data_IF_977902511284
#
_entry.id   IF_977902511284
#
_cell.length_a   1.000
_cell.length_b   1.000
_cell.length_c   1.000
_cell.angle_alpha   90.00
_cell.angle_beta   90.00
_cell.angle_gamma   90.00
#
_symmetry.space_group_name_H-M   'P 1'
#
loop_
_entity.id
_entity.type
_entity.pdbx_description
1 polymer ?
#
# COMPACT_ATOMS: atom_id res chain seq x y z
N UNK A 1 -18.40 -1.75 31.00
CA UNK A 1 -17.76 -0.97 31.51
C UNK A 1 -17.08 0.03 29.39
N UNK A 2 -16.91 0.57 29.21
CA UNK A 2 -16.58 1.66 28.05
C UNK A 2 -15.97 3.12 28.18
N UNK A 3 -15.09 3.90 28.94
CA UNK A 3 -14.61 4.94 28.87
C UNK A 3 -13.66 5.25 27.88
N UNK A 4 -14.37 6.05 27.59
CA UNK A 4 -13.46 7.28 26.47
C UNK A 4 -14.02 8.72 26.69
N UNK A 5 -13.48 8.94 27.27
CA UNK A 5 -14.17 10.77 27.95
C UNK A 5 -12.74 11.86 27.15
N UNK A 6 -13.07 12.53 26.59
CA UNK A 6 -11.95 13.75 26.58
C UNK A 6 -13.16 14.62 26.37
N UNK A 7 -13.32 15.64 27.50
CA UNK A 7 -13.92 16.93 27.32
C UNK A 7 -13.09 18.36 27.14
N UNK A 8 -13.31 19.39 26.56
CA UNK A 8 -12.98 20.72 26.72
C UNK A 8 -14.03 21.51 26.25
N UNK A 9 -14.49 22.26 27.05
CA UNK A 9 -14.89 23.75 27.25
C UNK A 9 -14.17 24.63 27.80
N UNK A 10 -14.11 26.22 27.36
CA UNK A 10 -15.10 27.00 27.22
C UNK A 10 -14.29 28.36 26.46
N UNK A 11 -14.55 29.11 25.59
CA UNK A 11 -15.84 29.88 25.62
C UNK A 11 -16.33 30.48 24.47
N UNK A 12 -16.91 32.04 24.67
CA UNK A 12 -18.12 32.72 23.74
C UNK A 12 -17.31 33.94 23.69
N UNK A 13 -17.38 34.49 22.47
CA UNK A 13 -17.91 36.04 22.40
C UNK A 13 -18.14 35.97 20.68
N UNK A 14 -19.10 37.30 20.51
CA UNK A 14 -19.90 37.46 19.56
C UNK A 14 -18.88 38.52 18.20
N UNK A 15 -19.08 38.17 16.70
CA UNK A 15 -19.41 39.94 16.46
C UNK A 15 -20.03 39.75 15.14
N UNK A 16 -20.96 40.15 14.38
CA UNK A 16 -21.79 39.97 13.39
C UNK A 16 -21.17 40.76 12.08
N UNK A 17 -21.25 39.45 10.85
CA UNK A 17 -21.05 40.78 9.48
C UNK A 17 -21.85 39.48 8.64
N UNK A 18 -22.98 40.28 7.74
CA UNK A 18 -23.77 40.26 7.06
C UNK A 18 -23.21 39.92 5.59
N UNK A 19 -23.37 38.70 4.50
CA UNK A 19 -23.30 38.81 3.27
C UNK A 19 -23.10 37.30 2.58
N UNK A 20 -23.38 36.78 1.88
CA UNK A 20 -23.38 35.60 0.91
C UNK A 20 -22.96 34.61 1.27
N UNK A 21 -24.34 33.67 1.44
CA UNK A 21 -24.18 32.35 1.73
C UNK A 21 -23.87 31.84 0.10
N UNK A 22 -22.74 31.41 -0.54
CA UNK A 22 -22.13 30.74 -1.46
C UNK A 22 -22.42 29.82 -1.18
N UNK A 23 -23.15 28.57 -0.57
CA UNK A 23 -22.86 26.92 -0.93
C UNK A 23 -21.75 26.32 -2.03
N UNK A 24 -20.85 26.46 -1.99
CA UNK A 24 -20.07 25.77 -2.25
C UNK A 24 -19.89 24.75 -1.45
N UNK A 25 -21.03 23.73 -1.97
CA UNK A 25 -20.98 21.97 -1.57
C UNK A 25 -19.70 21.51 -2.72
N UNK A 26 -18.38 21.67 -2.33
CA UNK A 26 -17.77 21.10 -2.55
C UNK A 26 -17.51 19.70 -2.80
N UNK A 27 -17.86 19.26 -4.15
CA UNK A 27 -18.43 18.09 -4.35
C UNK A 27 -17.19 17.30 -4.78
N UNK A 28 -16.57 16.43 -3.74
CA UNK A 28 -15.37 15.29 -3.72
C UNK A 28 -16.03 14.81 -4.81
N UNK A 29 -15.85 14.46 -6.15
CA UNK A 29 -16.12 13.26 -6.97
C UNK A 29 -15.24 12.57 -6.21
N UNK A 30 -15.81 11.44 -5.63
CA UNK A 30 -15.55 10.01 -5.69
C UNK A 30 -14.77 9.89 -7.11
N UNK A 31 -13.95 9.57 -7.52
CA UNK A 31 -13.28 8.65 -8.62
C UNK A 31 -13.90 7.28 -8.36
N UNK A 32 -14.98 7.13 -8.44
CA UNK A 32 -15.50 5.56 -8.84
C UNK A 32 -14.86 4.93 -9.77
N UNK A 33 -13.32 4.72 -9.41
CA UNK A 33 -12.94 3.56 -10.17
C UNK A 33 -13.85 2.02 -10.11
N UNK A 34 -14.33 1.91 -11.16
CA UNK A 34 -15.33 0.52 -11.47
C UNK A 34 -14.58 -0.82 -10.43
N UNK A 35 -14.43 -0.71 -9.13
CA UNK A 35 -14.34 -1.89 -8.41
C UNK A 35 -15.11 -3.11 -8.59
N UNK A 36 -14.62 -4.23 -8.58
CA UNK A 36 -13.23 -4.99 -9.17
C UNK A 36 -12.57 -4.45 -10.17
N UNK A 37 -11.46 -3.99 -10.14
CA UNK A 37 -10.60 -4.30 -11.68
C UNK A 37 -10.30 -5.73 -11.89
N UNK A 38 -10.58 -6.01 -12.82
CA UNK A 38 -10.02 -7.65 -13.12
C UNK A 38 -9.53 -7.22 -14.66
N UNK A 39 -8.17 -7.99 -14.37
CA UNK A 39 -7.46 -8.22 -15.29
C UNK A 39 -7.40 -9.94 -15.66
N UNK A 40 -8.24 -10.59 -17.32
CA UNK A 40 -7.59 -11.80 -17.50
C UNK A 40 -6.24 -11.82 -18.59
N UNK A 41 -5.56 -12.31 -18.23
CA UNK A 41 -4.10 -12.56 -18.66
C UNK A 41 -3.92 -13.97 -19.71
N UNK A 42 -3.14 -13.24 -20.62
CA UNK A 42 -2.63 -14.73 -21.91
C UNK A 42 -1.42 -13.90 -22.07
N UNK A 43 -0.43 -14.54 -21.20
CA UNK A 43 1.15 -14.21 -20.89
C UNK A 43 2.01 -14.74 -22.78
N UNK A 44 1.92 -14.06 -23.29
CA UNK A 44 3.35 -14.35 -24.21
C UNK A 44 4.99 -14.26 -24.13
N UNK A 45 5.33 -15.10 -23.41
CA UNK A 45 6.95 -15.35 -23.38
C UNK A 45 7.37 -14.32 -22.82
N UNK A 46 7.32 -13.31 -22.19
CA UNK A 46 7.96 -12.22 -21.44
C UNK A 46 8.54 -13.08 -19.78
N UNK A 47 10.20 -12.62 -19.63
CA UNK A 47 10.53 -13.06 -18.64
C UNK A 47 9.92 -12.09 -16.81
N UNK A 48 9.21 -11.12 -17.41
CA UNK A 48 8.12 -10.32 -16.49
C UNK A 48 7.10 -9.58 -16.92
N UNK A 49 6.20 -9.38 -16.12
CA UNK A 49 5.09 -8.69 -16.83
C UNK A 49 4.99 -7.50 -15.05
N UNK A 50 4.31 -6.44 -15.64
CA UNK A 50 4.23 -5.40 -14.57
C UNK A 50 2.47 -4.84 -14.96
N UNK A 51 1.90 -4.23 -13.99
CA UNK A 51 0.68 -4.16 -13.81
C UNK A 51 0.59 -2.46 -13.18
N UNK A 52 0.28 -1.81 -13.31
CA UNK A 52 0.14 -0.30 -12.56
C UNK A 52 -1.21 0.18 -12.74
N UNK A 53 -1.64 0.22 -11.16
CA UNK A 53 -3.37 0.80 -11.83
C UNK A 53 -3.57 2.26 -10.77
N UNK A 54 -4.09 2.79 -11.21
CA UNK A 54 -4.56 4.08 -10.65
C UNK A 54 -5.62 3.73 -9.31
N UNK A 55 -5.02 4.08 -8.16
CA UNK A 55 -5.96 3.85 -6.75
C UNK A 55 -6.19 5.26 -6.11
N UNK A 56 -6.83 5.32 -5.31
CA UNK A 56 -6.74 6.44 -3.94
C UNK A 56 -5.87 5.81 -3.06
N UNK A 57 -5.14 6.48 -2.28
CA UNK A 57 -4.93 5.94 -0.58
C UNK A 57 -6.08 5.25 -0.29
N UNK A 58 -5.14 3.71 0.39
CA UNK A 58 -6.32 2.90 1.02
C UNK A 58 -5.81 1.29 1.16
N UNK A 59 -6.45 0.46 1.79
CA UNK A 59 -6.14 -0.87 1.75
C UNK A 59 -6.54 -1.34 0.57
N UNK A 60 -6.14 -2.31 0.07
CA UNK A 60 -6.89 -3.19 -1.28
C UNK A 60 -6.16 -4.62 -0.96
N UNK A 61 -7.52 -5.60 -1.14
CA UNK A 61 -7.00 -6.85 -1.03
C UNK A 61 -7.01 -7.04 -2.90
N UNK A 62 -5.84 -7.94 -2.93
CA UNK A 62 -5.13 -8.38 -4.28
C UNK A 62 -5.67 -10.17 -4.46
N UNK A 63 -6.59 -10.69 -5.52
CA UNK A 63 -6.66 -12.07 -5.76
C UNK A 63 -5.99 -12.30 -7.00
N UNK A 64 -4.74 -13.71 -7.16
CA UNK A 64 -4.84 -13.93 -8.26
C UNK A 64 -4.56 -15.27 -8.60
N UNK A 65 -4.81 -15.22 -10.02
CA UNK A 65 -4.59 -17.01 -9.94
C UNK A 65 -3.70 -16.98 -11.02
N UNK A 66 -2.07 -17.90 -10.61
CA UNK A 66 -1.30 -18.14 -11.19
C UNK A 66 -1.46 -19.21 -12.34
N UNK A 67 -0.62 -19.64 -12.80
CA UNK A 67 -0.94 -21.19 -14.00
C UNK A 67 -1.56 -20.85 -15.32
N UNK A 68 -1.32 -21.59 -16.16
CA UNK A 68 -1.61 -21.35 -17.87
C UNK A 68 -1.70 -23.08 -18.35
N UNK A 69 -2.61 -23.14 -19.05
CA UNK A 69 -3.18 -24.54 -19.67
C UNK A 69 -2.04 -25.43 -20.42
N UNK A 70 -1.67 -24.82 -21.37
CA UNK A 70 -0.47 -25.30 -21.90
C UNK A 70 1.18 -25.06 -21.39
N UNK A 71 1.59 -24.49 -20.26
CA UNK A 71 2.60 -24.48 -19.88
C UNK A 71 2.97 -24.22 -18.23
N UNK A 72 4.19 -24.79 -18.31
CA UNK A 72 4.65 -25.32 -16.74
C UNK A 72 5.36 -23.72 -16.39
N UNK A 73 5.81 -23.30 -14.98
CA UNK A 73 6.34 -21.91 -15.06
C UNK A 73 6.65 -21.50 -13.31
N UNK A 74 7.39 -20.77 -13.46
CA UNK A 74 7.85 -20.16 -11.42
C UNK A 74 7.10 -19.21 -11.49
N UNK A 75 6.67 -18.50 -10.50
CA UNK A 75 6.59 -16.96 -10.43
C UNK A 75 6.42 -16.52 -9.43
N UNK A 76 7.25 -15.65 -8.82
CA UNK A 76 7.45 -14.14 -7.72
C UNK A 76 6.50 -13.44 -8.30
N UNK A 77 6.06 -12.73 -7.23
CA UNK A 77 5.01 -11.88 -7.37
C UNK A 77 5.69 -10.56 -6.06
N UNK A 78 5.46 -9.53 -6.58
CA UNK A 78 6.03 -8.22 -5.58
C UNK A 78 5.06 -7.34 -6.72
N UNK A 79 5.13 -6.14 -5.21
CA UNK A 79 4.54 -5.07 -5.02
C UNK A 79 5.27 -3.80 -4.83
N UNK A 80 4.72 -2.39 -5.17
CA UNK A 80 5.62 -1.53 -5.12
C UNK A 80 6.75 -1.56 -5.37
N UNK A 81 7.43 -1.05 -4.62
CA UNK A 81 8.99 -0.85 -4.60
C UNK A 81 9.72 -2.21 -4.28
N UNK A 82 9.12 -3.43 -4.93
CA UNK A 82 10.10 -4.53 -4.46
C UNK A 82 9.28 -5.30 -3.30
N UNK A 83 8.25 -5.03 -2.97
CA UNK A 83 7.46 -5.54 -1.82
C UNK A 83 7.46 -7.37 -2.04
N UNK A 84 7.95 -8.40 -1.05
CA UNK A 84 7.52 -9.51 -1.66
C UNK A 84 6.31 -9.98 -1.06
N UNK A 85 5.41 -10.83 -2.06
CA UNK A 85 4.24 -11.44 -1.34
C UNK A 85 4.42 -12.76 -1.64
N UNK A 86 4.51 -13.54 -2.80
CA UNK A 86 4.52 -15.17 -3.51
C UNK A 86 6.27 -15.36 -3.88
N UNK A 87 6.99 -16.01 -3.48
CA UNK A 87 8.22 -16.41 -3.83
C UNK A 87 8.19 -17.34 -4.89
N UNK A 88 8.55 -18.07 -5.93
CA UNK A 88 8.69 -18.80 -6.70
C UNK A 88 7.68 -19.84 -6.78
N UNK A 89 6.35 -19.61 -7.14
CA UNK A 89 5.42 -20.31 -7.03
C UNK A 89 5.33 -20.78 -8.29
N UNK A 90 5.63 -22.38 -8.19
CA UNK A 90 5.25 -23.18 -9.35
C UNK A 90 4.23 -23.46 -9.88
N UNK A 91 3.93 -23.34 -10.67
CA UNK A 91 2.58 -24.42 -11.29
C UNK A 91 2.97 -24.88 -12.40
N UNK A 92 2.57 -26.52 -12.99
CA UNK A 92 2.56 -27.10 -13.66
C UNK A 92 1.76 -27.18 -15.00
N UNK A 93 2.22 -27.26 -16.20
CA UNK A 93 1.15 -27.26 -17.37
C UNK A 93 -0.24 -28.02 -16.88
N UNK A 94 -1.49 -26.78 -17.50
CA UNK A 94 -3.00 -27.12 -16.65
C UNK A 94 -3.00 -26.78 -15.08
N UNK A 95 -2.08 -26.78 -14.60
CA UNK A 95 -2.64 -26.28 -12.93
C UNK A 95 -2.74 -24.95 -12.71
N UNK A 96 -3.33 -24.54 -11.63
CA UNK A 96 -3.79 -23.30 -11.45
C UNK A 96 -4.11 -22.97 -9.77
N UNK A 97 -3.36 -22.45 -9.54
CA UNK A 97 -3.28 -22.21 -7.97
C UNK A 97 -3.85 -20.48 -7.43
N UNK A 98 -4.35 -20.29 -6.53
CA UNK A 98 -5.10 -18.95 -6.36
C UNK A 98 -4.53 -18.55 -4.82
N UNK A 99 -4.00 -17.10 -4.74
CA UNK A 99 -3.81 -16.43 -3.76
C UNK A 99 -3.92 -15.42 -3.41
N UNK A 100 -4.33 -14.78 -2.36
CA UNK A 100 -5.35 -13.61 -1.51
C UNK A 100 -4.02 -12.90 -0.55
N UNK A 101 -3.59 -11.76 -0.68
CA UNK A 101 -3.05 -10.53 -0.08
C UNK A 101 -3.59 -9.03 -0.11
N UNK A 102 -3.12 -8.36 0.67
CA UNK A 102 -3.34 -6.97 0.98
C UNK A 102 -1.89 -6.15 0.79
N UNK A 103 -2.59 -5.22 -0.19
CA UNK A 103 -1.17 -4.02 -0.30
C UNK A 103 -1.90 -2.71 0.29
N UNK A 104 -1.80 -1.97 0.93
CA UNK A 104 -1.49 -0.48 1.43
C UNK A 104 -0.82 0.10 0.37
N UNK A 105 -1.47 1.43 -0.43
CA UNK A 105 -1.61 2.21 -1.13
C UNK A 105 -1.70 3.45 -0.56
N UNK A 106 -0.52 4.24 -0.66
CA UNK A 106 -0.32 6.00 -0.12
C UNK A 106 0.44 6.63 -1.06
N UNK A 107 -0.15 7.61 -0.72
CA UNK A 107 0.37 9.22 -1.67
C UNK A 107 1.27 9.95 -0.54
N UNK A 108 2.16 11.04 -0.41
CA UNK A 108 3.00 11.96 0.57
C UNK A 108 1.80 12.94 1.45
N UNK A 109 0.86 13.15 0.61
CA UNK A 109 -0.51 14.11 1.06
C UNK A 109 -1.07 13.25 2.70
N UNK A 110 -1.20 14.70 3.46
CA UNK A 110 -1.63 14.13 4.64
C UNK A 110 -3.36 14.89 5.15
N UNK A 111 -3.32 16.14 4.56
CA UNK A 111 -4.20 17.11 4.82
C UNK A 111 -3.98 17.94 3.00
N UNK A 112 -4.59 18.94 3.05
CA UNK A 112 -4.44 19.64 2.22
C UNK A 112 -3.10 20.91 2.22
N UNK A 113 -3.20 21.18 3.45
CA UNK A 113 -1.47 21.66 3.42
C UNK A 113 -0.87 21.27 3.80
N UNK A 114 -0.41 19.88 4.42
CA UNK A 114 0.68 19.21 4.57
C UNK A 114 1.26 17.68 3.87
N UNK A 115 2.29 17.24 3.73
CA UNK A 115 2.73 15.89 3.28
C UNK A 115 3.82 15.44 3.73
N UNK A 116 3.83 14.23 3.63
CA UNK A 116 5.28 13.73 4.33
C UNK A 116 6.28 14.29 3.26
N UNK A 117 7.86 14.83 3.78
CA UNK A 117 8.41 15.23 3.10
C UNK A 117 9.56 13.90 2.54
N UNK A 118 9.38 13.81 1.81
CA UNK A 118 10.14 13.10 0.89
C UNK A 118 11.63 13.72 0.33
N UNK A 119 12.63 12.46 0.79
CA UNK A 119 14.17 12.65 0.59
C UNK A 119 14.13 13.05 -1.06
N UNK A 120 15.24 13.50 -1.93
CA UNK A 120 15.04 13.40 -3.46
C UNK A 120 14.92 12.04 -3.69
N UNK A 121 15.93 10.98 -3.63
CA UNK A 121 15.37 9.70 -4.30
C UNK A 121 13.99 9.01 -3.84
N UNK A 122 13.25 9.51 -3.61
CA UNK A 122 11.94 9.34 -3.15
C UNK A 122 10.63 9.39 -3.96
N UNK A 123 11.08 10.54 -4.62
CA UNK A 123 9.90 11.04 -5.42
C UNK A 123 9.81 10.28 -7.18
N UNK A 124 10.88 9.11 -7.33
CA UNK A 124 10.95 7.76 -8.24
C UNK A 124 10.41 6.70 -7.61
N UNK A 125 10.22 6.28 -6.64
CA UNK A 125 9.82 5.35 -5.77
C UNK A 125 8.56 4.83 -6.25
N UNK A 126 7.93 3.58 -6.24
CA UNK A 126 6.22 3.32 -5.84
C UNK A 126 5.36 3.38 -5.22
N UNK A 127 6.16 3.29 -4.02
CA UNK A 127 5.27 3.67 -2.63
C UNK A 127 5.30 4.98 -1.88
N UNK A 128 5.07 6.07 -3.10
CA UNK A 128 4.12 7.22 -3.04
C UNK A 128 3.83 7.66 -4.10
N UNK A 129 3.73 7.19 -5.06
CA UNK A 129 2.84 7.52 -6.37
C UNK A 129 1.46 7.55 -6.10
N UNK A 130 0.38 7.53 -7.51
CA UNK A 130 -0.91 7.14 -7.48
C UNK A 130 -1.51 6.34 -7.79
N UNK A 131 -0.48 5.01 -8.08
CA UNK A 131 -0.34 3.91 -8.58
C UNK A 131 -0.68 2.57 -7.76
N UNK A 132 -1.05 1.04 -7.75
CA UNK A 132 -0.97 0.37 -7.03
C UNK A 132 -0.24 -0.33 -8.17
N UNK A 133 1.14 -0.94 -7.98
CA UNK A 133 2.27 -1.65 -8.63
C UNK A 133 1.98 -2.95 -8.34
N UNK A 134 1.86 -3.84 -9.30
CA UNK A 134 2.33 -5.33 -9.59
C UNK A 134 3.69 -5.75 -10.52
N UNK A 135 4.74 -6.55 -9.95
CA UNK A 135 5.34 -7.27 -10.39
C UNK A 135 5.13 -8.38 -10.39
N UNK A 136 5.03 -9.33 -11.74
CA UNK A 136 5.32 -10.86 -12.28
C UNK A 136 6.70 -11.03 -12.71
N UNK A 137 7.25 -12.24 -11.89
CA UNK A 137 8.36 -12.58 -12.19
C UNK A 137 9.24 -14.06 -12.37
N UNK A 138 9.95 -14.22 -12.65
CA UNK A 138 10.62 -15.85 -12.65
C UNK A 138 10.90 -16.60 -13.92
N UNK A 139 11.05 -17.87 -14.10
CA UNK A 139 11.42 -18.76 -14.85
C UNK A 139 9.84 -19.08 -15.87
N UNK A 140 9.83 -18.11 -16.83
CA UNK A 140 8.19 -18.04 -17.29
C UNK A 140 7.31 -17.83 -16.52
N UNK A 141 6.95 -16.92 -16.24
CA UNK A 141 5.99 -16.89 -15.31
C UNK A 141 4.05 -16.60 -15.93
N UNK A 142 3.84 -17.36 -14.63
CA UNK A 142 2.62 -17.77 -15.38
C UNK A 142 1.11 -16.97 -14.95
N UNK A 143 0.67 -16.13 -15.13
CA UNK A 143 -0.45 -15.17 -14.81
C UNK A 143 -2.00 -15.55 -15.43
N UNK A 144 -2.90 -15.63 -14.56
CA UNK A 144 -4.01 -16.18 -15.48
C UNK A 144 -4.91 -14.88 -15.04
N UNK A 145 -5.30 -14.24 -14.03
CA UNK A 145 -5.99 -13.10 -13.21
C UNK A 145 -4.74 -12.84 -12.25
N UNK A 146 -5.92 -11.71 -12.21
CA UNK A 146 -5.89 -10.18 -11.18
C UNK A 146 -6.67 -9.78 -10.87
N UNK A 147 -7.05 -9.97 -9.57
CA UNK A 147 -8.90 -8.98 -9.52
C UNK A 147 -8.05 -8.16 -8.17
N UNK A 148 -8.53 -6.75 -8.33
CA UNK A 148 -8.43 -5.71 -7.27
C UNK A 148 -9.54 -4.97 -6.74
N UNK A 149 -9.64 -5.02 -5.64
CA UNK A 149 -10.54 -4.40 -4.81
C UNK A 149 -10.28 -3.73 -3.16
N UNK A 150 -11.02 -2.87 -2.91
CA UNK A 150 -10.55 -2.16 -1.44
C UNK A 150 -10.63 -3.50 -0.42
N UNK A 151 -9.94 -3.86 0.79
CA UNK A 151 -9.85 -4.24 1.36
C UNK A 151 -11.52 -3.93 2.42
N UNK A 152 -11.86 -4.93 3.10
CA UNK A 152 -12.69 -5.11 3.88
C UNK A 152 -12.07 -4.19 5.25
N UNK A 153 -13.11 -3.23 5.99
CA UNK A 153 -12.51 -1.99 6.97
C UNK A 153 -12.16 -2.88 8.14
N UNK A 154 -12.43 -4.01 7.97
CA UNK A 154 -12.53 -4.80 9.52
C UNK A 154 -10.64 -5.68 9.70
N UNK A 155 -10.07 -5.63 8.04
CA UNK A 155 -8.50 -6.09 7.66
C UNK A 155 -7.50 -4.92 8.73
N UNK A 156 -6.96 -5.72 9.32
CA UNK A 156 -5.70 -5.17 10.62
C UNK A 156 -4.50 -4.80 9.70
N UNK A 157 -3.83 -3.32 9.84
CA UNK A 157 -2.36 -3.20 8.95
C UNK A 157 -1.43 -3.05 10.38
N UNK A 158 -0.40 -3.71 9.57
CA UNK A 158 0.81 -3.33 10.29
C UNK A 158 1.87 -2.65 9.77
N UNK A 159 1.90 -1.59 10.15
CA UNK A 159 3.08 -0.29 9.99
C UNK A 159 4.16 -0.21 10.70
N UNK A 160 4.80 -0.36 9.67
CA UNK A 160 6.66 -0.86 9.84
C UNK A 160 7.07 0.67 9.64
N UNK A 161 7.61 1.33 10.99
CA UNK A 161 8.61 2.72 10.84
C UNK A 161 10.27 2.19 11.05
N UNK A 162 10.98 2.76 10.16
CA UNK A 162 12.62 2.45 10.69
C UNK A 162 13.08 2.98 9.45
N UNK A 163 14.46 2.50 9.38
CA UNK A 163 15.17 2.87 8.82
C UNK A 163 15.89 1.92 7.41
N UNK A 164 17.21 2.19 7.09
CA UNK A 164 17.48 0.88 5.90
C UNK A 164 17.24 -0.67 5.64
N UNK A 165 17.32 -0.64 6.89
CA UNK A 165 16.98 -2.49 7.38
C UNK A 165 15.61 -3.01 7.06
N UNK A 166 14.81 -1.55 6.96
CA UNK A 166 13.42 -1.85 7.22
C UNK A 166 12.78 -1.88 5.59
N UNK A 167 13.53 -0.26 5.26
CA UNK A 167 12.77 0.23 3.39
C UNK A 167 12.56 -0.73 2.78
N UNK A 168 11.45 -0.70 2.06
CA UNK A 168 12.12 -1.36 0.64
C UNK A 168 12.73 -0.21 -0.46
N UNK A 169 13.95 -1.61 -0.98
CA UNK A 169 14.99 -1.08 -1.75
C UNK A 169 14.33 -1.66 -2.82
N UNK A 170 14.80 -0.62 -4.17
CA UNK A 170 13.77 -0.34 -5.72
C UNK A 170 14.98 -1.48 -6.23
N UNK A 171 16.37 -1.52 -6.15
CA UNK A 171 17.36 -2.28 -6.47
C UNK A 171 18.16 -3.48 -6.44
N UNK A 172 18.48 -4.31 -6.94
CA UNK A 172 19.08 -5.23 -6.39
C UNK A 172 20.70 -5.00 -6.01
N UNK A 173 21.68 -5.93 -5.56
CA UNK A 173 20.85 -6.71 -4.91
C UNK A 173 20.52 -6.33 -3.48
N UNK A 174 20.18 -5.33 -3.51
CA UNK A 174 19.90 -4.38 -1.85
C UNK A 174 18.44 -5.20 -1.79
N UNK A 175 17.97 -5.39 -0.50
CA UNK A 175 16.61 -5.97 0.16
C UNK A 175 16.93 -5.80 1.72
N UNK A 176 15.43 -5.66 2.38
CA UNK A 176 15.14 -5.25 3.92
C UNK A 176 14.48 -6.37 4.30
N UNK A 177 14.11 -6.54 5.53
CA UNK A 177 13.38 -7.45 6.06
C UNK A 177 12.01 -7.01 6.25
N UNK A 178 11.15 -5.74 6.60
CA UNK A 178 10.34 -4.97 6.01
C UNK A 178 9.71 -5.09 4.65
N UNK A 179 10.87 -5.39 3.73
CA UNK A 179 10.52 -5.45 2.16
C UNK A 179 9.72 -7.04 2.14
N UNK A 180 10.58 -7.71 3.02
CA UNK A 180 10.46 -9.76 2.46
C UNK A 180 9.01 -9.95 3.60
N UNK A 181 8.94 -9.35 4.94
CA UNK A 181 7.78 -9.64 6.18
C UNK A 181 6.21 -9.65 5.11
N UNK A 182 5.89 -9.12 4.09
CA UNK A 182 4.79 -9.35 4.21
C UNK A 182 4.27 -10.72 3.32
N UNK A 183 5.42 -11.76 2.62
CA UNK A 183 4.92 -12.60 2.23
C UNK A 183 4.29 -13.57 3.17
N UNK A 184 4.68 -13.72 4.54
CA UNK A 184 3.65 -14.34 5.34
C UNK A 184 2.46 -14.00 5.86
N UNK A 185 2.02 -13.16 5.35
CA UNK A 185 0.71 -12.37 5.31
C UNK A 185 -0.13 -12.86 4.39
N UNK A 186 -1.58 -13.46 4.92
CA UNK A 186 -2.30 -13.58 3.88
C UNK A 186 -3.35 -12.18 3.87
N UNK A 187 -3.99 -12.41 3.04
CA UNK A 187 -5.64 -11.10 3.06
C UNK A 187 -5.64 -10.81 4.52
N UNK A 188 -5.89 -11.33 5.58
CA UNK A 188 -6.13 -11.34 6.51
C UNK A 188 -5.27 -10.26 6.97
N UNK A 189 -4.04 -9.74 6.72
CA UNK A 189 -3.43 -8.49 7.75
C UNK A 189 -2.80 -7.82 6.56
N UNK A 190 -2.61 -6.76 6.86
CA UNK A 190 -1.44 -5.90 5.45
C UNK A 190 -0.95 -4.88 5.98
N UNK A 191 0.44 -4.87 5.17
CA UNK A 191 2.06 -4.15 5.73
C UNK A 191 2.02 -3.40 5.19
N UNK A 192 2.26 -1.97 5.96
CA UNK A 192 2.35 -1.01 5.92
C UNK A 192 3.95 -0.45 5.88
N UNK A 193 4.39 -0.15 4.75
CA UNK A 193 5.81 -0.16 4.97
C UNK A 193 6.16 1.26 5.22
N UNK A 194 6.53 2.10 5.90
CA UNK A 194 6.50 4.06 5.94
C UNK A 194 7.90 4.06 6.35
N UNK A 195 9.47 2.91 5.83
CA UNK A 195 10.37 3.41 6.37
C UNK A 195 11.39 4.02 5.37
N UNK A 196 12.43 4.39 5.90
CA UNK A 196 13.56 4.78 4.62
C UNK A 196 14.65 5.02 5.26
N UNK A 197 15.82 4.47 4.02
CA UNK A 197 16.89 4.89 4.72
C UNK A 197 17.97 5.89 5.36
N UNK A 198 18.35 6.29 6.17
CA UNK A 198 19.02 7.15 7.35
C UNK A 198 18.30 8.26 7.36
N UNK A 199 16.28 7.50 8.31
CA UNK A 199 15.27 7.91 9.30
C UNK A 199 16.38 7.48 10.34
N UNK A 200 16.40 8.57 11.58
CA UNK A 200 15.92 7.96 12.61
C UNK A 200 14.63 8.10 13.45
N UNK A 201 14.47 7.82 14.38
CA UNK A 201 12.96 8.20 15.01
C UNK A 201 12.56 9.85 14.82
N UNK A 202 14.11 10.44 15.54
CA UNK A 202 13.29 12.20 14.96
C UNK A 202 13.10 12.62 13.53
N UNK A 203 14.27 12.27 12.57
CA UNK A 203 14.02 12.61 11.25
C UNK A 203 12.31 12.10 10.47
N UNK A 204 12.22 11.08 11.10
CA UNK A 204 11.04 10.27 10.37
C UNK A 204 9.85 10.68 11.16
N UNK A 205 9.86 12.00 12.26
CA UNK A 205 8.69 12.70 12.69
C UNK A 205 8.87 13.92 12.25
N UNK A 206 9.97 14.32 12.02
CA UNK A 206 10.68 15.58 11.64
C UNK A 206 9.97 15.57 9.74
N UNK A 207 9.97 14.53 8.81
CA UNK A 207 9.69 14.17 7.46
C UNK A 207 8.06 13.96 7.62
N UNK A 208 7.01 13.86 8.55
CA UNK A 208 5.90 13.79 8.82
C UNK A 208 5.43 12.50 8.74
N UNK A 209 6.19 11.26 8.80
CA UNK A 209 5.65 10.08 8.16
C UNK A 209 5.00 9.79 9.46
N UNK A 210 5.46 9.66 10.81
CA UNK A 210 4.36 9.29 11.87
C UNK A 210 3.22 10.22 11.67
N UNK A 211 3.11 11.32 11.57
CA UNK A 211 1.88 11.96 11.25
C UNK A 211 1.24 11.56 10.16
N UNK A 212 1.39 11.31 9.04
CA UNK A 212 0.95 10.18 8.05
C UNK A 212 0.24 9.09 8.54
N UNK A 213 0.77 7.96 9.22
CA UNK A 213 0.46 7.20 9.87
C UNK A 213 -0.58 7.00 11.14
N UNK A 214 -0.98 8.54 11.66
CA UNK A 214 -1.69 8.78 12.66
C UNK A 214 -2.95 9.27 12.27
N UNK A 215 -3.15 9.30 10.88
CA UNK A 215 -4.37 10.04 9.90
C UNK A 215 -4.95 8.59 9.18
N UNK A 216 -4.27 7.44 9.60
CA UNK A 216 -5.09 6.06 9.21
C UNK A 216 -4.95 4.90 9.90
N UNK A 217 -3.73 5.20 10.97
CA UNK A 217 -4.40 3.84 12.15
C UNK A 217 -5.72 3.93 12.70
N UNK A 218 -6.11 2.48 12.90
CA UNK A 218 -7.06 1.82 13.38
C UNK A 218 -7.43 1.19 14.60
N UNK A 219 -8.02 1.18 15.81
CA UNK A 219 -7.73 0.13 16.64
C UNK A 219 -7.99 -1.25 16.11
N UNK A 220 -7.21 -2.30 16.51
CA UNK A 220 -6.63 -3.35 15.92
C UNK A 220 -5.77 -3.36 14.70
N UNK A 221 -4.99 -2.33 14.41
CA UNK A 221 -3.43 -2.08 13.70
C UNK A 221 -2.37 -2.23 14.78
N UNK A 222 -1.20 -2.39 14.10
CA UNK A 222 -0.48 -3.04 14.95
C UNK A 222 0.83 -1.69 14.01
N UNK A 223 2.08 -1.29 14.90
CA UNK A 223 2.91 -0.68 14.70
C UNK A 223 4.23 -1.34 15.08
N UNK A 224 5.26 -1.46 14.14
CA UNK A 224 6.68 -1.77 14.54
C UNK A 224 7.89 -0.66 14.14
N UNK A 225 8.50 -0.62 15.45
CA UNK A 225 9.13 0.48 15.17
C UNK A 225 10.63 0.50 15.34
N UNK A 226 11.66 -0.05 14.70
CA UNK A 226 12.91 -0.01 14.16
C UNK A 226 13.76 0.96 14.36
N UNK A 227 14.30 1.84 15.45
CA UNK A 227 15.32 2.99 14.45
C UNK A 227 16.67 2.79 16.11
N UNK A 228 17.71 2.84 15.64
CA UNK A 228 18.78 3.26 16.81
C UNK A 228 19.50 4.22 16.48
#
# INVERSE_FOLDING_TARGET
MKKTTVIYLVSVCWLVLVGVLSFFTLKREKQRNPFPIEYDYRMKGMDSLRLSVPVPDGVYEVQILLGHRKKAGMTTVRAESRRLFLENEYTAEGEYKGYRFCIHKRTPQINEQERVRLKKREYNKLNWNHTLDLEFAGANPQVARVIIRPAKNDVPVLFLCGNSTVVDQDNEPWGSWGQMIPRFFNHQLCVANFAESGESANTFIAAKRWKKILTMIKPGDYVLIEFG
#
